data_IF_602825791565
#
_entry.id   IF_602825791565
#
_cell.length_a   1.000
_cell.length_b   1.000
_cell.length_c   1.000
_cell.angle_alpha   90.00
_cell.angle_beta   90.00
_cell.angle_gamma   90.00
#
_symmetry.space_group_name_H-M   'P 1'
#
loop_
_entity.id
_entity.type
_entity.pdbx_description
1 polymer ?
#
# COMPACT_ATOMS: atom_id res chain seq x y z
N UNK A 1 -52.20 52.82 28.05
CA UNK A 1 -50.76 52.37 27.98
C UNK A 1 -50.59 50.60 28.62
N UNK A 2 -49.74 50.60 27.93
CA UNK A 2 -49.72 48.63 28.50
C UNK A 2 -49.22 48.20 26.67
N UNK A 3 -48.29 47.17 26.44
CA UNK A 3 -46.75 46.87 26.97
C UNK A 3 -45.94 46.80 26.00
N UNK A 4 -44.94 47.01 25.50
CA UNK A 4 -44.09 46.61 24.44
C UNK A 4 -43.14 45.58 25.17
N UNK A 5 -43.60 43.96 24.58
CA UNK A 5 -43.37 42.84 25.14
C UNK A 5 -42.28 42.60 24.00
N UNK A 6 -40.76 43.30 23.97
CA UNK A 6 -39.25 42.29 23.03
C UNK A 6 -39.91 41.25 23.05
N UNK A 7 -39.62 40.84 21.43
CA UNK A 7 -39.06 39.54 20.73
C UNK A 7 -38.00 38.88 21.59
N UNK A 8 -37.87 37.74 22.09
CA UNK A 8 -36.41 37.00 22.33
C UNK A 8 -35.96 37.28 20.80
N UNK A 9 -34.79 37.29 21.20
CA UNK A 9 -33.23 37.37 20.08
C UNK A 9 -33.44 35.97 19.83
N UNK A 10 -32.91 35.05 18.49
CA UNK A 10 -33.28 34.17 17.35
C UNK A 10 -31.84 33.80 18.04
N UNK A 11 -31.36 32.21 18.58
CA UNK A 11 -30.37 31.91 18.74
C UNK A 11 -29.10 32.03 18.07
N UNK A 12 -28.10 32.38 17.83
CA UNK A 12 -27.18 32.17 17.07
C UNK A 12 -26.61 31.04 16.52
N UNK A 13 -26.72 30.86 15.54
CA UNK A 13 -26.16 29.51 14.73
C UNK A 13 -25.19 28.71 15.42
N UNK A 14 -25.22 28.10 16.24
CA UNK A 14 -24.08 27.09 16.98
C UNK A 14 -23.53 26.57 15.44
N UNK A 15 -22.29 27.41 14.98
CA UNK A 15 -21.68 27.08 14.06
C UNK A 15 -20.74 25.22 14.95
N UNK A 16 -21.10 24.52 15.07
CA UNK A 16 -20.43 23.57 14.91
C UNK A 16 -19.72 23.30 14.96
N UNK A 17 -18.23 23.52 15.23
CA UNK A 17 -17.01 23.44 14.81
C UNK A 17 -16.77 21.57 15.33
N UNK A 18 -17.01 21.18 14.07
CA UNK A 18 -16.50 19.43 13.91
C UNK A 18 -15.32 19.51 14.70
N UNK A 19 -14.87 19.60 16.03
CA UNK A 19 -13.03 19.27 16.10
C UNK A 19 -12.80 18.31 15.49
N UNK A 20 -11.55 18.32 14.68
CA UNK A 20 -11.16 17.83 13.61
C UNK A 20 -11.01 16.15 13.88
N UNK A 21 -10.58 15.55 12.34
CA UNK A 21 -10.65 14.14 12.07
C UNK A 21 -12.18 13.11 11.79
N UNK A 22 -12.91 13.74 12.32
CA UNK A 22 -14.42 13.05 11.94
C UNK A 22 -14.89 13.57 10.51
N UNK A 23 -14.98 13.32 9.85
CA UNK A 23 -15.95 13.35 8.12
C UNK A 23 -14.55 14.17 7.27
N UNK A 24 -12.80 13.98 7.53
CA UNK A 24 -11.95 14.50 6.64
C UNK A 24 -12.15 13.30 5.15
N UNK A 25 -12.42 13.71 4.54
CA UNK A 25 -12.42 12.73 2.58
C UNK A 25 -10.75 12.35 2.73
N UNK A 26 -9.71 12.87 3.40
CA UNK A 26 -8.53 12.44 3.13
C UNK A 26 -8.23 11.28 3.72
N UNK A 27 -9.43 11.24 4.59
CA UNK A 27 -8.95 9.58 5.85
C UNK A 27 -9.85 8.60 5.01
N UNK A 28 -10.45 8.92 4.15
CA UNK A 28 -11.21 7.56 3.48
C UNK A 28 -9.95 7.20 1.94
N UNK A 29 -9.71 5.76 2.24
CA UNK A 29 -8.89 5.59 0.94
C UNK A 29 -9.64 4.62 -0.14
N UNK A 30 -8.93 4.82 -1.10
CA UNK A 30 -9.19 3.83 -2.50
C UNK A 30 -7.89 3.49 -2.35
N UNK A 31 -8.05 2.16 -2.12
CA UNK A 31 -7.34 1.06 -3.01
C UNK A 31 -7.59 0.72 -4.08
N UNK A 32 -7.03 1.20 -5.11
CA UNK A 32 -7.09 0.92 -6.67
C UNK A 32 -6.11 -0.08 -6.90
N UNK A 33 -5.04 -0.62 -6.58
CA UNK A 33 -3.89 -1.67 -6.67
C UNK A 33 -4.23 -2.37 -5.47
N UNK A 34 -3.36 -3.69 -6.09
CA UNK A 34 -3.48 -4.39 -4.73
C UNK A 34 -2.53 -5.63 -4.91
N UNK A 35 -1.50 -6.22 -4.28
CA UNK A 35 -0.49 -7.54 -4.57
C UNK A 35 -0.90 -8.62 -3.74
N UNK A 36 -0.67 -9.70 -3.35
CA UNK A 36 -0.80 -10.57 -2.45
C UNK A 36 0.74 -11.30 -2.54
N UNK A 37 1.49 -12.01 -2.01
CA UNK A 37 3.22 -12.14 -2.16
C UNK A 37 2.75 -13.52 -0.87
N UNK A 38 3.41 -14.43 -1.20
CA UNK A 38 3.55 -15.64 -0.62
C UNK A 38 4.92 -16.23 -0.53
N UNK A 39 5.67 -16.97 0.94
CA UNK A 39 6.56 -16.99 0.80
C UNK A 39 6.83 -17.96 2.04
N UNK A 40 8.10 -19.00 1.70
CA UNK A 40 8.21 -19.95 2.95
C UNK A 40 8.55 -19.18 4.23
N UNK A 41 8.25 -19.94 5.39
CA UNK A 41 8.61 -19.23 6.77
C UNK A 41 10.07 -19.44 6.99
N UNK A 42 10.28 -18.11 7.74
CA UNK A 42 11.71 -18.03 7.76
C UNK A 42 12.32 -17.15 6.75
N UNK A 43 11.54 -16.64 5.25
CA UNK A 43 11.96 -15.32 4.67
C UNK A 43 11.61 -14.66 5.12
N UNK A 44 13.18 -13.79 5.03
CA UNK A 44 13.46 -12.06 5.58
C UNK A 44 12.04 -11.43 5.16
N UNK A 45 11.89 -10.59 5.92
CA UNK A 45 10.75 -9.71 5.23
C UNK A 45 11.48 -8.12 4.57
N UNK A 46 10.60 -7.78 4.04
CA UNK A 46 11.21 -6.45 4.27
C UNK A 46 11.13 -4.96 5.02
N UNK A 47 12.58 -4.63 4.68
CA UNK A 47 12.81 -3.85 5.58
C UNK A 47 11.94 -3.08 6.18
N UNK A 48 11.29 -2.33 4.86
CA UNK A 48 9.94 -1.58 5.20
C UNK A 48 9.17 -1.54 3.87
N UNK A 49 8.03 -0.71 3.57
CA UNK A 49 6.90 -0.32 2.71
C UNK A 49 7.74 -0.29 1.20
N UNK A 50 8.60 0.70 1.18
CA UNK A 50 9.32 1.21 0.71
C UNK A 50 10.00 -0.48 -0.38
N UNK A 51 10.86 -1.10 0.10
CA UNK A 51 11.99 -2.16 0.07
C UNK A 51 11.10 -3.08 -0.61
N UNK A 52 11.45 -3.46 -1.81
CA UNK A 52 10.79 -4.48 -2.81
C UNK A 52 11.03 -6.14 -2.03
N UNK A 53 9.82 -6.65 -1.91
CA UNK A 53 10.11 -8.06 -1.93
C UNK A 53 11.39 -8.83 -2.13
N UNK A 54 11.89 -9.72 -1.87
CA UNK A 54 13.04 -10.61 -1.58
C UNK A 54 12.64 -11.47 -2.70
N UNK A 55 13.96 -12.15 -3.13
CA UNK A 55 13.61 -13.28 -4.15
C UNK A 55 12.95 -14.57 -3.46
N UNK A 56 13.08 -15.00 -1.97
CA UNK A 56 11.71 -15.83 -2.09
C UNK A 56 10.67 -15.35 -1.40
N UNK A 57 10.34 -14.05 -1.91
CA UNK A 57 8.86 -14.44 -2.10
C UNK A 57 8.01 -14.07 -3.49
N UNK A 58 7.24 -14.76 -3.84
CA UNK A 58 6.52 -14.94 -4.71
C UNK A 58 5.46 -14.00 -4.80
N UNK A 59 5.24 -13.32 -5.94
CA UNK A 59 3.64 -12.43 -6.43
C UNK A 59 2.76 -13.89 -6.75
N UNK A 60 1.86 -13.48 -6.75
CA UNK A 60 0.16 -14.42 -6.48
C UNK A 60 0.11 -14.09 -8.21
N UNK A 61 -0.32 -12.92 -8.48
CA UNK A 61 0.03 -12.19 -9.83
C UNK A 61 -1.59 -11.80 -10.26
N UNK A 62 -2.58 -11.78 -10.69
CA UNK A 62 -3.26 -11.05 -11.04
C UNK A 62 -4.71 -11.06 -10.13
N UNK A 63 -5.37 -10.17 -9.20
CA UNK A 63 -6.33 -10.23 -8.50
C UNK A 63 -7.43 -9.69 -8.76
N UNK A 64 -8.27 -9.74 -8.13
CA UNK A 64 -10.16 -9.21 -8.35
C UNK A 64 -9.80 -8.59 -7.58
N UNK A 65 -10.10 -7.01 -8.43
CA UNK A 65 -10.08 -5.92 -7.63
C UNK A 65 -11.12 -5.58 -7.22
N UNK A 66 -12.73 -5.73 -7.66
CA UNK A 66 -13.84 -5.82 -7.13
C UNK A 66 -13.78 -6.50 -5.64
N UNK A 67 -13.71 -7.98 -5.43
CA UNK A 67 -13.72 -8.72 -4.12
C UNK A 67 -12.98 -8.15 -3.23
N UNK A 68 -11.91 -7.33 -3.57
CA UNK A 68 -10.84 -6.47 -2.56
C UNK A 68 -10.18 -7.96 -1.83
N UNK A 69 -9.93 -7.69 -0.29
CA UNK A 69 -9.34 -8.18 0.49
C UNK A 69 -10.15 -8.53 1.93
N UNK A 70 -11.77 -9.10 1.71
CA UNK A 70 -12.06 -9.30 2.81
C UNK A 70 -12.23 -9.96 3.89
N UNK A 71 -12.30 -9.39 5.48
CA UNK A 71 -11.69 -10.33 6.46
C UNK A 71 -12.90 -10.78 7.21
N UNK A 72 -12.58 -11.86 8.18
CA UNK A 72 -13.69 -12.53 8.89
C UNK A 72 -12.88 -12.58 10.23
N UNK A 73 -13.19 -12.29 11.62
CA UNK A 73 -13.15 -12.50 12.61
C UNK A 73 -14.29 -13.12 13.65
N UNK A 74 -13.77 -14.52 13.76
CA UNK A 74 -14.68 -15.82 14.49
C UNK A 74 -14.26 -15.66 16.45
N UNK A 75 -15.23 -15.79 16.75
CA UNK A 75 -14.48 -15.96 18.54
C UNK A 75 -15.32 -16.73 19.17
N UNK A 76 -15.66 -17.26 20.49
CA UNK A 76 -16.38 -18.22 20.78
C UNK A 76 -16.86 -16.95 22.32
N UNK A 77 -17.63 -16.63 22.59
CA UNK A 77 -17.78 -15.84 23.81
C UNK A 77 -18.92 -16.35 24.95
N UNK A 78 -18.22 -16.42 26.24
CA UNK A 78 -19.12 -16.89 27.10
C UNK A 78 -19.49 -15.80 28.24
N UNK A 79 -20.18 -15.50 28.31
CA UNK A 79 -20.65 -14.48 29.14
C UNK A 79 -21.25 -15.39 31.17
N UNK A 80 -20.77 -14.33 32.04
CA UNK A 80 -21.19 -14.63 33.24
C UNK A 80 -22.26 -13.92 33.90
N UNK A 81 -23.73 -14.24 34.56
CA UNK A 81 -24.39 -13.33 35.06
C UNK A 81 -24.62 -13.27 36.15
N UNK A 82 -24.93 -12.37 36.75
CA UNK A 82 -25.18 -12.04 38.20
C UNK A 82 -26.50 -12.40 38.00
N UNK A 83 -27.16 -12.41 39.79
CA UNK A 83 -28.95 -12.61 39.84
C UNK A 83 -29.08 -11.09 39.21
N UNK A 84 -30.70 -11.00 38.68
CA UNK A 84 -31.51 -9.96 37.80
C UNK A 84 -30.47 -9.85 36.40
N UNK A 85 -29.69 -10.81 36.06
CA UNK A 85 -29.14 -10.92 34.34
C UNK A 85 -27.74 -10.28 33.71
N UNK A 86 -27.45 -9.20 35.03
CA UNK A 86 -26.47 -8.46 34.44
C UNK A 86 -25.03 -9.32 34.06
N UNK A 87 -24.68 -9.01 33.01
CA UNK A 87 -23.23 -9.36 32.51
C UNK A 87 -22.17 -8.69 33.78
N UNK A 88 -21.44 -10.32 34.40
CA UNK A 88 -20.35 -9.47 35.50
C UNK A 88 -19.13 -10.14 34.92
N UNK A 89 -18.99 -10.87 33.64
CA UNK A 89 -17.66 -11.27 32.83
C UNK A 89 -18.08 -11.83 31.62
N UNK A 90 -17.26 -11.52 30.55
CA UNK A 90 -17.16 -12.46 29.32
C UNK A 90 -15.64 -13.06 29.20
N UNK A 91 -15.99 -14.16 28.99
CA UNK A 91 -14.28 -14.67 28.28
C UNK A 91 -15.09 -15.04 26.44
N UNK A 92 -13.43 -14.82 26.11
CA UNK A 92 -13.18 -14.97 24.49
C UNK A 92 -12.32 -15.80 24.39
N UNK A 93 -12.81 -17.47 23.25
CA UNK A 93 -11.52 -17.61 23.09
C UNK A 93 -11.54 -18.26 22.15
N UNK A 94 -10.69 -19.50 21.16
CA UNK A 94 -10.86 -19.80 19.98
C UNK A 94 -10.85 -18.70 18.35
N UNK A 95 -10.27 -17.67 18.87
CA UNK A 95 -10.27 -16.20 17.91
C UNK A 95 -9.95 -16.66 16.71
N UNK A 96 -10.52 -16.61 15.18
CA UNK A 96 -9.61 -16.98 13.79
C UNK A 96 -9.91 -16.20 13.29
N UNK A 97 -8.90 -15.79 12.55
CA UNK A 97 -9.06 -14.53 11.74
C UNK A 97 -8.83 -14.99 10.28
N UNK A 98 -9.89 -14.67 9.54
CA UNK A 98 -9.23 -15.32 7.89
C UNK A 98 -9.15 -14.01 7.25
N UNK A 99 -8.30 -13.71 6.06
CA UNK A 99 -8.32 -12.96 5.13
C UNK A 99 -8.21 -13.49 3.53
N UNK A 100 -9.44 -12.73 2.88
CA UNK A 100 -9.63 -13.64 1.62
C UNK A 100 -8.93 -12.92 0.39
N UNK A 101 -8.39 -13.73 -0.96
CA UNK A 101 -8.38 -12.82 -1.86
C UNK A 101 -8.69 -14.02 -3.07
N UNK A 102 -9.03 -13.14 -4.58
CA UNK A 102 -9.30 -14.04 -5.51
C UNK A 102 -8.43 -13.75 -6.58
N UNK A 103 -7.68 -14.49 -6.88
CA UNK A 103 -6.82 -15.20 -8.12
C UNK A 103 -7.61 -15.33 -9.30
N UNK A 104 -7.02 -14.38 -10.40
CA UNK A 104 -7.17 -14.64 -11.67
C UNK A 104 -6.30 -15.44 -12.56
N UNK A 105 -5.21 -15.45 -12.38
CA UNK A 105 -4.16 -16.44 -13.03
C UNK A 105 -3.55 -17.52 -12.58
N UNK A 106 -3.47 -18.62 -13.36
CA UNK A 106 -2.47 -19.90 -13.61
C UNK A 106 -1.60 -19.80 -13.53
N UNK A 107 -0.66 -20.16 -12.05
CA UNK A 107 0.74 -19.93 -12.21
C UNK A 107 1.10 -20.90 -11.31
N UNK A 108 2.73 -20.97 -11.12
CA UNK A 108 2.84 -21.55 -10.00
C UNK A 108 3.05 -21.68 -8.67
N UNK A 109 2.98 -20.10 -8.35
CA UNK A 109 2.31 -19.75 -7.30
C UNK A 109 1.08 -20.03 -6.86
N UNK A 110 -0.16 -19.63 -7.73
CA UNK A 110 -1.23 -20.12 -7.44
C UNK A 110 -1.84 -21.14 -7.25
N UNK A 111 -1.29 -22.07 -8.39
CA UNK A 111 -1.17 -23.73 -8.51
C UNK A 111 -0.29 -24.21 -7.48
N UNK A 112 0.45 -24.01 -6.40
CA UNK A 112 0.95 -24.79 -4.89
C UNK A 112 0.08 -24.26 -3.95
N UNK A 113 -0.82 -23.47 -4.10
CA UNK A 113 -1.90 -23.01 -3.03
C UNK A 113 -3.22 -23.58 -3.14
N UNK A 114 -3.61 -23.82 -4.35
CA UNK A 114 -5.04 -24.81 -4.93
C UNK A 114 -4.88 -26.00 -4.85
N UNK A 115 -3.46 -26.26 -5.22
CA UNK A 115 -3.14 -28.21 -5.67
C UNK A 115 -1.63 -28.53 -4.62
N UNK A 116 -1.27 -27.93 -3.49
CA UNK A 116 -0.06 -28.39 -2.52
C UNK A 116 0.07 -29.55 -2.65
N UNK A 117 1.67 -29.95 -3.12
CA UNK A 117 2.33 -31.24 -3.73
C UNK A 117 2.05 -31.19 -4.93
N UNK A 118 1.00 -30.95 -5.85
CA UNK A 118 0.56 -31.31 -7.02
C UNK A 118 1.86 -31.26 -8.29
N UNK A 119 2.20 -31.97 -8.97
CA UNK A 119 2.75 -31.99 -9.71
C UNK A 119 2.27 -31.50 -11.30
N UNK A 120 2.91 -31.22 -12.46
CA UNK A 120 2.30 -30.60 -13.76
C UNK A 120 1.47 -31.93 -14.17
N UNK A 121 1.67 -33.37 -13.46
CA UNK A 121 1.42 -34.76 -14.70
C UNK A 121 0.60 -35.40 -13.19
N UNK A 122 0.29 -34.79 -12.11
CA UNK A 122 -0.24 -35.84 -11.19
C UNK A 122 -1.17 -34.48 -9.86
N UNK A 123 -2.22 -34.65 -9.80
CA UNK A 123 -2.87 -34.08 -8.71
C UNK A 123 -3.10 -34.89 -7.78
N UNK A 124 -2.69 -34.33 -6.47
CA UNK A 124 -2.64 -35.33 -5.02
C UNK A 124 -3.63 -34.46 -4.03
N UNK A 125 -3.71 -34.90 -3.15
CA UNK A 125 -4.70 -34.93 -2.22
C UNK A 125 -4.09 -33.72 -1.36
N UNK A 126 -4.40 -32.24 -1.89
CA UNK A 126 -4.56 -30.94 -0.96
C UNK A 126 -4.09 -31.11 0.33
N UNK A 127 -2.84 -30.80 0.81
CA UNK A 127 -2.49 -30.61 2.75
C UNK A 127 -1.72 -28.92 2.19
N UNK A 128 -2.69 -27.97 2.67
CA UNK A 128 -2.10 -26.74 3.16
C UNK A 128 -0.52 -26.55 3.92
N UNK A 129 0.01 -25.81 3.54
CA UNK A 129 1.21 -26.22 4.21
C UNK A 129 1.41 -24.69 5.04
N UNK A 130 1.99 -24.26 6.30
CA UNK A 130 2.16 -22.89 7.02
C UNK A 130 3.17 -21.95 5.72
N UNK A 131 3.05 -20.61 5.57
CA UNK A 131 3.12 -19.82 4.85
C UNK A 131 3.32 -18.42 5.20
N UNK A 132 4.10 -17.48 5.12
CA UNK A 132 4.32 -15.91 4.87
C UNK A 132 3.16 -15.66 3.98
N UNK A 133 2.37 -14.84 4.17
CA UNK A 133 1.32 -14.07 3.55
C UNK A 133 1.90 -12.67 4.03
N UNK A 134 1.59 -11.43 2.66
CA UNK A 134 1.59 -10.15 2.20
C UNK A 134 0.64 -9.62 2.10
N UNK A 135 -0.15 -9.23 2.20
CA UNK A 135 -0.83 -8.07 1.39
C UNK A 135 -0.88 -6.92 1.24
N UNK A 136 -0.48 -6.42 -0.15
CA UNK A 136 -0.29 -5.18 -0.24
C UNK A 136 -1.24 -4.29 -1.28
N UNK A 137 -1.60 -3.19 -0.04
CA UNK A 137 -2.58 -1.92 -1.07
C UNK A 137 -1.66 -1.09 -1.38
N UNK A 138 -2.22 0.12 -2.73
CA UNK A 138 -2.08 0.89 -3.23
C UNK A 138 -2.74 2.16 -3.14
N UNK A 139 -2.64 3.02 -2.36
CA UNK A 139 -3.07 4.68 -3.14
C UNK A 139 -2.93 5.29 -3.77
N UNK A 140 -3.39 5.10 -5.18
CA UNK A 140 -2.50 6.18 -6.43
C UNK A 140 -2.81 6.95 -6.31
N UNK A 141 -3.44 7.67 -5.24
CA UNK A 141 -3.54 9.47 -4.65
C UNK A 141 -2.50 10.32 -4.57
N UNK A 142 -2.40 9.04 -3.31
CA UNK A 142 -1.20 9.71 -2.43
C UNK A 142 0.31 9.10 -2.24
N UNK A 143 0.29 8.43 -3.09
CA UNK A 143 1.55 7.04 -3.58
C UNK A 143 1.66 6.68 -2.01
N UNK A 144 1.13 5.84 -1.39
CA UNK A 144 0.99 5.11 -0.35
C UNK A 144 1.01 3.87 -0.81
N UNK A 145 1.99 2.82 0.13
CA UNK A 145 2.04 2.08 0.33
C UNK A 145 1.39 1.29 1.44
N UNK A 146 0.75 -0.02 1.67
CA UNK A 146 0.07 -0.55 2.96
C UNK A 146 0.54 -1.89 2.63
N UNK A 147 1.36 -2.37 3.60
CA UNK A 147 1.38 -3.92 3.71
C UNK A 147 1.04 -4.48 5.38
N UNK A 148 0.18 -5.17 5.12
CA UNK A 148 0.01 -6.38 6.05
C UNK A 148 0.95 -7.72 5.72
N UNK A 149 1.67 -8.33 6.61
CA UNK A 149 2.43 -9.35 6.57
C UNK A 149 2.50 -9.72 7.46
N UNK A 150 1.99 -11.52 7.40
CA UNK A 150 1.64 -12.70 8.70
C UNK A 150 2.89 -12.40 9.71
N UNK A 151 2.27 -11.91 11.06
CA UNK A 151 3.59 -11.37 12.06
C UNK A 151 3.90 -13.52 12.39
N UNK A 152 3.04 -14.22 12.42
CA UNK A 152 3.13 -15.71 12.77
C UNK A 152 3.27 -17.10 11.09
N UNK A 153 2.33 -17.03 10.99
CA UNK A 153 1.94 -17.78 9.68
C UNK A 153 0.67 -17.73 9.08
N UNK A 154 0.10 -17.94 7.71
CA UNK A 154 -1.37 -18.77 7.47
C UNK A 154 -1.02 -19.74 6.82
N UNK A 155 -2.33 -20.48 7.35
CA UNK A 155 -3.09 -21.66 6.52
C UNK A 155 -3.81 -20.87 5.18
N UNK A 156 -3.15 -21.33 3.52
CA UNK A 156 -4.07 -20.96 2.42
C UNK A 156 -4.66 -22.17 1.91
N UNK A 157 -5.69 -21.73 1.90
CA UNK A 157 -6.97 -22.84 0.99
C UNK A 157 -8.12 -22.28 0.03
N UNK A 158 -8.36 -23.30 -0.69
CA UNK A 158 -9.16 -22.97 -1.24
C UNK A 158 -10.87 -22.51 -0.80
N UNK A 159 -11.11 -21.36 -1.01
CA UNK A 159 -12.84 -21.42 -0.22
C UNK A 159 -14.01 -21.22 -1.19
N UNK A 160 -14.57 -22.05 -1.94
CA UNK A 160 -15.42 -22.06 -2.75
C UNK A 160 -14.85 -23.14 -3.92
N UNK A 161 -15.79 -22.91 -5.18
CA UNK A 161 -15.54 -23.83 -6.24
C UNK A 161 -14.20 -23.32 -6.96
N UNK A 162 -13.47 -24.14 -7.82
CA UNK A 162 -12.62 -23.90 -8.67
C UNK A 162 -12.90 -24.49 -10.35
N UNK A 163 -14.01 -23.35 -10.98
CA UNK A 163 -14.43 -23.70 -12.14
C UNK A 163 -13.36 -23.58 -13.10
N UNK A 164 -13.69 -24.12 -14.36
CA UNK A 164 -13.07 -23.97 -15.64
C UNK A 164 -14.03 -23.33 -16.69
N UNK A 165 -14.03 -22.33 -17.25
CA UNK A 165 -15.18 -22.16 -18.07
C UNK A 165 -14.74 -21.84 -19.54
N UNK A 166 -15.62 -21.60 -20.35
CA UNK A 166 -15.44 -20.83 -21.71
C UNK A 166 -15.77 -19.08 -21.83
N UNK A 167 -16.44 -18.67 -21.05
CA UNK A 167 -16.99 -17.36 -21.34
C UNK A 167 -16.71 -16.56 -20.08
N UNK A 168 -15.86 -16.77 -19.14
CA UNK A 168 -15.82 -15.84 -17.75
C UNK A 168 -14.13 -16.72 -18.15
N UNK A 169 -13.21 -15.26 -17.09
CA UNK A 169 -12.02 -15.58 -16.23
C UNK A 169 -12.04 -16.68 -14.95
N UNK A 170 -10.97 -17.46 -15.37
CA UNK A 170 -10.47 -18.37 -14.59
C UNK A 170 -10.75 -17.64 -12.99
N UNK A 171 -11.83 -17.78 -11.85
CA UNK A 171 -11.64 -16.98 -10.66
C UNK A 171 -11.56 -18.15 -9.73
N UNK A 172 -10.26 -17.98 -8.63
CA UNK A 172 -10.51 -18.71 -7.45
C UNK A 172 -10.01 -18.04 -6.51
N UNK A 173 -11.25 -17.75 -5.12
CA UNK A 173 -11.10 -17.53 -3.93
C UNK A 173 -10.09 -18.16 -2.58
N UNK A 174 -9.22 -17.80 -2.34
CA UNK A 174 -8.24 -18.17 -1.23
C UNK A 174 -8.45 -17.78 0.31
N UNK A 175 -8.79 -18.43 0.93
CA UNK A 175 -8.85 -17.89 1.87
C UNK A 175 -7.19 -18.14 3.12
N UNK A 176 -6.67 -16.91 3.81
CA UNK A 176 -5.43 -17.19 4.37
C UNK A 176 -6.21 -17.13 5.69
N UNK A 177 -5.96 -18.38 6.72
CA UNK A 177 -6.51 -18.11 8.25
C UNK A 177 -4.77 -17.85 8.75
N UNK A 178 -5.11 -16.44 9.32
CA UNK A 178 -4.02 -16.43 10.21
C UNK A 178 -3.32 -16.33 11.39
N UNK A 179 -2.31 -17.03 11.55
CA UNK A 179 -2.55 -17.93 13.22
C UNK A 179 -0.94 -16.61 13.44
N UNK A 180 -1.11 -16.28 14.84
CA UNK A 180 -0.51 -14.99 15.31
C UNK A 180 0.79 -15.50 15.78
N UNK A 181 1.86 -14.72 15.74
CA UNK A 181 3.16 -14.94 16.37
C UNK A 181 3.15 -14.61 18.01
N UNK A 182 3.32 -15.65 18.77
CA UNK A 182 2.93 -15.94 20.01
C UNK A 182 4.20 -15.49 20.76
N UNK A 183 5.43 -15.10 20.15
CA UNK A 183 6.47 -14.60 20.89
C UNK A 183 6.32 -13.03 21.50
N UNK A 184 5.52 -12.27 21.40
CA UNK A 184 5.29 -11.32 21.76
C UNK A 184 3.97 -11.23 22.33
N UNK A 185 4.07 -10.02 23.40
CA UNK A 185 2.55 -9.93 24.26
C UNK A 185 1.97 -8.50 24.44
N UNK A 186 0.97 -8.30 23.52
CA UNK A 186 -0.18 -9.23 22.62
C UNK A 186 0.69 -10.09 21.82
N UNK A 187 -0.03 -11.50 20.98
CA UNK A 187 0.49 -11.86 20.27
C UNK A 187 0.28 -11.09 18.86
N UNK A 188 0.84 -11.01 18.00
CA UNK A 188 0.41 -10.43 16.81
C UNK A 188 0.12 -10.80 15.61
N UNK A 189 -1.20 -10.56 14.55
CA UNK A 189 -1.28 -11.27 13.20
C UNK A 189 -0.36 -10.91 12.56
N UNK A 190 -0.32 -9.40 12.28
CA UNK A 190 0.56 -9.21 10.82
C UNK A 190 1.64 -7.73 11.77
N UNK A 191 3.06 -8.21 10.67
CA UNK A 191 3.65 -6.88 10.68
C UNK A 191 3.01 -6.09 9.77
N UNK A 192 3.01 -4.87 10.23
CA UNK A 192 2.43 -3.32 9.77
C UNK A 192 3.46 -2.36 8.93
N UNK A 193 3.53 -2.39 7.61
CA UNK A 193 4.62 -1.42 6.93
C UNK A 193 3.51 -0.70 6.25
N UNK A 194 4.08 0.68 6.18
CA UNK A 194 3.28 1.77 5.36
C UNK A 194 4.66 2.69 4.63
N UNK A 195 4.48 3.04 3.74
CA UNK A 195 5.32 3.66 2.82
C UNK A 195 5.06 5.80 3.38
N UNK A 196 6.19 6.10 3.78
CA UNK A 196 6.08 7.67 3.88
C UNK A 196 5.83 8.36 3.03
N UNK A 197 4.42 9.21 2.74
CA UNK A 197 4.26 9.94 1.05
C UNK A 197 5.74 10.85 1.22
N UNK A 198 6.09 11.64 0.09
CA UNK A 198 6.63 12.50 -0.28
C UNK A 198 6.51 13.83 0.08
N UNK A 199 6.76 14.83 0.86
CA UNK A 199 6.71 15.70 1.39
C UNK A 199 7.00 17.00 0.65
N UNK A 200 8.43 16.22 -0.26
CA UNK A 200 8.76 17.66 -1.05
C UNK A 200 10.06 16.79 -1.81
N UNK A 201 10.28 17.62 -3.12
CA UNK A 201 11.61 17.11 -3.65
C UNK A 201 12.82 18.29 -4.32
N UNK A 202 13.81 17.86 -3.67
CA UNK A 202 14.80 18.94 -4.39
C UNK A 202 15.17 18.59 -5.24
N UNK A 203 16.14 19.12 -6.31
CA UNK A 203 16.74 19.31 -7.17
C UNK A 203 18.28 20.13 -6.45
N UNK A 204 19.72 19.10 -6.94
CA UNK A 204 20.81 19.89 -6.62
C UNK A 204 21.83 20.01 -7.73
N UNK A 205 22.95 20.46 -8.06
CA UNK A 205 22.60 22.00 -7.84
C UNK A 205 21.15 22.77 -8.02
N UNK A 206 20.66 23.75 -7.89
CA UNK A 206 19.81 24.17 -8.28
C UNK A 206 19.08 25.34 -9.22
N UNK A 207 20.55 25.76 -9.81
CA UNK A 207 20.57 26.06 -10.93
C UNK A 207 22.25 25.14 -11.42
N UNK A 208 22.10 25.51 -12.92
CA UNK A 208 23.40 24.61 -13.89
C UNK A 208 23.50 25.61 -14.32
N UNK A 209 24.79 25.78 -15.02
CA UNK A 209 25.51 26.41 -16.16
C UNK A 209 26.35 25.35 -17.27
N UNK A 210 25.82 24.95 -18.24
CA UNK A 210 26.98 23.99 -19.29
C UNK A 210 27.29 25.05 -20.75
N UNK A 211 27.68 24.63 -21.36
CA UNK A 211 28.82 24.97 -22.59
C UNK A 211 27.74 23.91 -23.39
N UNK A 212 27.13 24.48 -25.02
CA UNK A 212 27.00 23.20 -25.87
C UNK A 212 27.75 22.07 -25.75
N UNK A 213 26.91 20.75 -25.80
CA UNK A 213 27.43 19.43 -26.08
C UNK A 213 28.18 18.89 -24.59
N UNK A 214 28.17 20.09 -23.61
CA UNK A 214 28.30 19.66 -21.93
C UNK A 214 27.01 18.56 -21.37
N UNK A 215 27.85 17.55 -20.51
CA UNK A 215 26.84 16.99 -19.52
C UNK A 215 27.01 17.20 -18.35
N UNK A 216 26.11 17.38 -18.05
CA UNK A 216 25.88 17.83 -16.50
C UNK A 216 25.01 16.76 -15.84
N UNK A 217 25.23 16.54 -14.21
CA UNK A 217 24.57 16.11 -13.50
C UNK A 217 23.75 16.70 -12.29
N UNK A 218 22.24 16.37 -12.16
CA UNK A 218 21.85 16.76 -11.05
C UNK A 218 21.53 15.27 -10.19
N UNK A 219 21.02 15.51 -9.06
CA UNK A 219 20.89 14.94 -8.02
C UNK A 219 18.78 15.30 -7.61
N UNK A 220 18.03 14.40 -7.49
CA UNK A 220 16.74 14.70 -6.64
C UNK A 220 16.65 13.94 -5.74
N UNK A 221 16.33 14.55 -4.81
CA UNK A 221 16.27 14.49 -3.19
C UNK A 221 14.81 14.20 -2.50
N UNK A 222 14.13 13.39 -2.31
CA UNK A 222 12.46 13.76 -1.75
C UNK A 222 12.96 13.44 -0.14
N UNK A 223 12.00 14.40 0.35
CA UNK A 223 11.98 14.52 1.73
C UNK A 223 10.73 13.72 2.06
N UNK A 224 10.62 13.09 3.18
CA UNK A 224 8.98 12.07 3.55
C UNK A 224 8.44 13.16 4.51
N UNK A 225 7.20 12.69 4.55
CA UNK A 225 6.26 12.58 5.78
C UNK A 225 7.31 12.80 7.10
N UNK A 226 7.98 11.59 7.54
CA UNK A 226 8.67 11.55 8.68
C UNK A 226 10.21 12.49 8.83
N UNK A 227 10.15 13.55 7.93
CA UNK A 227 11.55 14.23 7.38
C UNK A 227 13.11 13.80 7.20
N UNK A 228 12.85 12.13 7.22
CA UNK A 228 14.10 11.46 6.25
C UNK A 228 14.30 11.98 5.20
N UNK A 229 15.17 11.78 4.25
CA UNK A 229 15.56 12.07 2.72
C UNK A 229 15.71 10.41 2.24
N UNK A 230 15.85 10.80 0.93
CA UNK A 230 15.87 9.32 -0.43
C UNK A 230 16.52 10.60 -1.69
N UNK A 231 17.44 9.77 -2.27
CA UNK A 231 17.84 10.15 -3.47
C UNK A 231 17.29 8.84 -4.28
N UNK A 232 15.93 10.16 -5.44
CA UNK A 232 15.40 9.48 -5.97
C UNK A 232 16.11 9.76 -7.23
N UNK A 233 17.09 10.44 -7.67
CA UNK A 233 17.66 10.50 -9.04
C UNK A 233 17.50 9.39 -10.27
N UNK A 234 17.74 8.07 -10.25
CA UNK A 234 17.79 6.81 -10.85
C UNK A 234 16.61 6.17 -10.34
N UNK A 235 15.58 6.36 -9.76
CA UNK A 235 14.60 6.04 -9.24
C UNK A 235 13.60 5.50 -10.49
N UNK A 236 12.85 4.57 -10.76
CA UNK A 236 11.97 4.32 -12.11
C UNK A 236 10.95 5.03 -12.01
N UNK A 237 10.20 5.73 -10.86
CA UNK A 237 9.11 6.60 -10.65
C UNK A 237 9.39 8.05 -10.61
N UNK A 238 10.65 8.35 -10.86
CA UNK A 238 11.12 9.32 -11.31
C UNK A 238 11.00 9.88 -12.67
N UNK A 239 10.10 10.87 -13.00
CA UNK A 239 10.12 11.54 -14.60
C UNK A 239 10.73 12.78 -14.57
N UNK A 240 11.40 13.00 -15.70
CA UNK A 240 12.38 14.15 -15.88
C UNK A 240 11.86 14.63 -17.16
N UNK A 241 11.72 15.77 -17.33
CA UNK A 241 11.38 17.20 -18.14
C UNK A 241 11.79 18.15 -18.52
N UNK A 242 11.99 18.50 -19.41
CA UNK A 242 12.77 19.84 -19.29
C UNK A 242 11.86 21.03 -20.90
N UNK A 243 11.62 22.41 -20.19
CA UNK A 243 10.89 22.92 -20.66
C UNK A 243 11.43 23.75 -22.28
N UNK A 244 12.78 23.14 -22.63
CA UNK A 244 12.78 23.50 -23.64
C UNK A 244 14.42 22.62 -24.35
N UNK A 245 13.47 21.59 -24.80
CA UNK A 245 14.34 20.44 -25.96
C UNK A 245 15.68 20.69 -26.80
N UNK A 246 15.42 22.11 -27.44
CA UNK A 246 16.59 22.90 -28.17
C UNK A 246 17.81 23.38 -27.26
N UNK A 247 17.24 23.70 -25.91
CA UNK A 247 18.51 24.27 -25.33
C UNK A 247 18.77 23.31 -24.37
N UNK A 248 18.39 22.90 -24.01
CA UNK A 248 19.02 21.27 -22.97
C UNK A 248 17.77 20.14 -22.69
N UNK A 249 18.30 19.12 -22.85
CA UNK A 249 17.54 17.68 -22.74
C UNK A 249 18.28 17.02 -21.44
N UNK A 250 17.30 16.44 -20.91
CA UNK A 250 17.44 15.40 -19.75
C UNK A 250 16.96 13.78 -19.85
N UNK A 251 18.23 13.47 -18.91
CA UNK A 251 17.34 11.44 -18.84
C UNK A 251 18.37 11.19 -17.65
N UNK A 252 17.44 10.71 -16.88
CA UNK A 252 18.05 9.99 -15.36
C UNK A 252 18.91 10.42 -14.87
N UNK A 253 18.86 12.53 -14.71
CA UNK A 253 19.32 13.33 -14.08
C UNK A 253 20.28 13.69 -14.78
N UNK A 254 21.01 13.14 -15.60
CA UNK A 254 21.88 13.75 -16.67
C UNK A 254 21.10 14.63 -17.73
N UNK A 255 22.02 15.92 -17.72
CA UNK A 255 21.55 16.89 -18.73
C UNK A 255 22.71 17.44 -19.67
N UNK A 256 22.16 17.42 -20.73
CA UNK A 256 22.81 17.98 -21.69
C UNK A 256 22.97 18.85 -22.24
N UNK A 257 23.59 19.99 -22.29
CA UNK A 257 23.45 21.38 -22.97
C UNK A 257 23.07 21.38 -25.02
N UNK A 258 22.44 21.99 -25.16
CA UNK A 258 22.27 21.50 -26.83
C UNK A 258 22.84 22.79 -27.92
N UNK A 259 22.04 24.22 -27.08
CA UNK A 259 22.40 25.71 -27.73
C UNK A 259 22.39 26.71 -26.58
N UNK A 260 22.65 27.59 -26.73
CA UNK A 260 22.69 28.90 -25.93
C UNK A 260 21.27 29.23 -25.92
N UNK A 261 20.85 29.51 -24.37
CA UNK A 261 19.92 30.06 -23.93
C UNK A 261 19.78 29.18 -22.22
N UNK A 262 18.13 29.43 -22.17
CA UNK A 262 17.84 28.89 -20.83
C UNK A 262 16.78 27.65 -20.86
N UNK A 263 16.68 26.34 -20.18
CA UNK A 263 15.67 25.33 -19.80
C UNK A 263 15.45 25.33 -18.69
N UNK A 264 14.54 25.30 -18.21
CA UNK A 264 13.92 24.64 -16.76
C UNK A 264 13.99 23.18 -16.87
N UNK A 265 14.69 22.30 -16.28
CA UNK A 265 14.77 21.00 -15.76
C UNK A 265 13.63 20.57 -14.61
N UNK A 266 12.59 19.76 -14.83
CA UNK A 266 11.67 19.32 -13.69
C UNK A 266 11.59 17.66 -13.23
N UNK A 267 11.70 17.65 -11.88
CA UNK A 267 11.89 16.12 -11.76
C UNK A 267 10.17 15.84 -11.06
N UNK A 268 9.90 15.11 -11.47
CA UNK A 268 8.22 14.34 -10.79
C UNK A 268 8.33 13.35 -10.16
N UNK A 269 8.38 12.83 -9.00
CA UNK A 269 8.57 11.77 -8.16
C UNK A 269 7.62 11.96 -7.35
N UNK A 270 6.31 10.34 -7.10
CA UNK A 270 5.20 10.29 -6.82
C UNK A 270 4.64 11.84 -6.32
N UNK A 271 3.99 12.20 -7.68
CA UNK A 271 3.40 13.39 -7.89
C UNK A 271 3.84 14.56 -7.66
N UNK A 272 5.24 14.21 -6.63
CA UNK A 272 5.78 15.89 -6.01
C UNK A 272 7.28 16.63 -7.02
N UNK A 273 7.05 17.65 -7.30
CA UNK A 273 8.24 17.79 -7.99
C UNK A 273 8.97 18.55 -7.68
N UNK A 274 10.39 19.18 -8.18
CA UNK A 274 11.19 19.60 -7.89
C UNK A 274 11.54 20.19 -8.98
N UNK A 275 12.65 21.43 -9.26
CA UNK A 275 13.24 21.89 -10.49
C UNK A 275 14.70 22.94 -10.59
N UNK A 276 15.41 22.83 -11.43
CA UNK A 276 17.02 23.22 -11.65
C UNK A 276 16.97 24.22 -13.00
N UNK A 277 17.15 25.41 -12.65
CA UNK A 277 17.46 26.42 -14.02
C UNK A 277 18.75 26.36 -14.59
N UNK A 278 19.29 25.79 -15.97
CA UNK A 278 20.21 25.64 -16.94
C UNK A 278 20.33 26.80 -17.98
N UNK A 279 21.06 27.47 -17.62
CA UNK A 279 21.80 28.41 -18.64
C UNK A 279 22.98 27.38 -19.55
N UNK A 280 22.85 27.21 -20.97
CA UNK A 280 23.65 27.51 -21.58
C UNK A 280 24.15 28.60 -22.27
N UNK A 281 25.54 28.05 -22.26
CA UNK A 281 26.57 29.79 -23.18
C UNK A 281 27.87 28.85 -23.91
#
# INVERSE_FOLDING_TARGET
MHGDGQRPSRPTHLTIRRSGMSGDTSNARLWANADVWIAPLGTALPADANTAFGAGWSLVGLLDGDDGFPETRDEDTNDKFAWGGDIVRSSRTHFKFTKKFSVLEDNPTTRSLIWPGSTPTAIVVPKPVPVLVAFETRDPEVGIVYRKITAGHAIVAVDGDVDQNETDLQKVTLAAVIYPDTSTTPATLFVQQTSLAVASLAIAPATKSLTAGQIGSLAATATLTDTTTRDVTLHPSTIWSTSAAAKATVRYGYVTGVAAGTATITATYMGVSGTCAVTVS
#
